data_IF_874485908671
#
_entry.id   IF_874485908671
#
_cell.length_a   1.000
_cell.length_b   1.000
_cell.length_c   1.000
_cell.angle_alpha   90.00
_cell.angle_beta   90.00
_cell.angle_gamma   90.00
#
_symmetry.space_group_name_H-M   'P 1'
#
loop_
_entity.id
_entity.type
_entity.pdbx_description
1 polymer ?
#
# COMPACT_ATOMS: atom_id res chain seq x y z
N UNK A 1 19.43 31.30 20.56
CA UNK A 1 18.76 30.28 21.47
C UNK A 1 18.57 29.01 20.90
N UNK A 2 19.41 28.14 21.04
CA UNK A 2 19.00 27.01 21.25
C UNK A 2 18.51 26.06 22.18
N UNK A 3 17.48 24.64 21.72
CA UNK A 3 16.93 24.00 22.47
C UNK A 3 15.43 24.24 23.38
N UNK A 4 14.57 23.83 22.24
CA UNK A 4 13.77 23.34 22.88
C UNK A 4 13.66 21.86 21.83
N UNK A 5 13.91 21.02 23.00
CA UNK A 5 13.80 19.32 22.95
C UNK A 5 13.16 18.75 21.62
N UNK A 6 13.57 18.23 20.11
CA UNK A 6 13.16 17.98 19.49
C UNK A 6 12.39 16.19 19.72
N UNK A 7 11.61 16.52 20.43
CA UNK A 7 11.47 14.66 21.46
C UNK A 7 10.75 14.00 20.81
N UNK A 8 9.91 14.08 19.72
CA UNK A 8 8.75 13.25 18.74
C UNK A 8 9.69 13.19 17.40
N UNK A 9 9.87 12.01 17.55
CA UNK A 9 10.72 11.61 16.08
C UNK A 9 9.49 11.74 14.89
N UNK A 10 8.95 12.85 14.00
CA UNK A 10 7.93 12.97 13.25
C UNK A 10 8.08 12.45 11.80
N UNK A 11 7.01 11.91 11.31
CA UNK A 11 7.52 11.69 9.90
C UNK A 11 7.50 12.91 8.87
N UNK A 12 8.73 12.94 8.04
CA UNK A 12 8.85 14.12 6.90
C UNK A 12 8.35 13.81 5.44
N UNK A 13 7.94 12.37 4.91
CA UNK A 13 7.43 11.83 4.16
C UNK A 13 6.70 11.07 3.80
N UNK A 14 5.89 10.37 3.00
CA UNK A 14 4.44 9.41 3.19
C UNK A 14 4.52 8.96 1.58
N UNK A 15 4.84 7.62 1.67
CA UNK A 15 4.54 7.01 0.51
C UNK A 15 3.12 6.30 0.72
N UNK A 16 2.33 7.24 0.17
CA UNK A 16 0.65 7.15 0.10
C UNK A 16 -0.26 5.97 -0.40
N UNK A 17 0.28 5.62 -1.70
CA UNK A 17 -0.04 4.75 -2.28
C UNK A 17 1.04 4.24 -3.92
N UNK A 18 0.17 3.23 -4.49
CA UNK A 18 -0.79 2.49 -4.39
C UNK A 18 -0.58 1.37 -4.18
N UNK A 19 -1.51 0.46 -3.39
CA UNK A 19 -1.50 -0.63 -3.64
C UNK A 19 -1.31 -1.32 -4.51
N UNK A 20 -0.14 -2.50 -4.18
CA UNK A 20 0.00 -3.50 -5.93
C UNK A 20 0.76 -2.83 -6.60
N UNK A 21 1.19 -1.87 -6.40
CA UNK A 21 2.45 -0.73 -7.19
C UNK A 21 3.78 -1.10 -7.17
N UNK A 22 4.07 -1.90 -6.04
CA UNK A 22 5.62 -1.99 -6.12
C UNK A 22 6.36 -1.31 -5.04
N UNK A 23 5.79 -0.76 -3.67
CA UNK A 23 5.62 0.30 -2.76
C UNK A 23 6.61 -0.84 -1.52
N UNK A 24 6.41 -1.70 -1.70
CA UNK A 24 7.18 -2.63 -0.63
C UNK A 24 8.44 -2.73 -0.82
N UNK A 25 8.71 -2.69 -2.25
CA UNK A 25 10.05 -2.71 -2.99
C UNK A 25 10.53 -1.68 -2.92
N UNK A 26 9.80 0.01 -2.92
CA UNK A 26 10.89 0.83 -2.33
C UNK A 26 10.98 1.24 -1.30
N UNK A 27 9.88 0.90 -0.08
CA UNK A 27 10.38 1.07 1.20
C UNK A 27 11.54 0.11 1.59
N UNK A 28 11.83 -1.33 0.94
CA UNK A 28 12.44 -1.95 1.40
C UNK A 28 13.97 -1.04 1.10
N UNK A 29 14.13 -0.31 0.11
CA UNK A 29 15.09 -0.15 -0.44
C UNK A 29 15.26 1.43 0.16
N UNK A 30 14.49 2.44 0.34
CA UNK A 30 14.22 3.15 1.41
C UNK A 30 15.57 3.26 2.41
N UNK A 31 14.44 1.90 3.58
CA UNK A 31 15.11 1.45 4.79
C UNK A 31 17.16 1.13 4.41
N UNK A 32 17.62 0.77 3.48
CA UNK A 32 18.68 0.43 2.99
C UNK A 32 19.54 1.81 3.21
N UNK A 33 19.30 2.83 3.27
CA UNK A 33 19.51 4.20 2.73
C UNK A 33 20.07 4.42 4.47
N UNK A 34 21.08 5.11 4.78
CA UNK A 34 21.83 5.43 6.32
C UNK A 34 20.92 7.02 6.78
N UNK A 35 20.71 7.66 5.74
CA UNK A 35 19.94 8.79 5.92
C UNK A 35 18.57 8.75 6.08
N UNK A 36 17.59 7.59 6.03
CA UNK A 36 16.39 7.27 6.03
C UNK A 36 16.26 6.77 6.88
N UNK A 37 15.09 6.92 7.71
CA UNK A 37 14.20 5.65 8.84
C UNK A 37 12.68 5.58 8.22
N UNK A 38 12.87 4.06 8.39
CA UNK A 38 11.58 3.69 7.70
C UNK A 38 11.03 2.56 9.16
N UNK A 39 10.09 2.95 9.85
CA UNK A 39 9.58 2.02 10.26
C UNK A 39 9.60 0.29 10.25
N UNK A 40 9.93 -0.47 11.06
CA UNK A 40 9.61 -2.12 10.94
C UNK A 40 7.89 -2.47 9.91
N UNK A 41 7.33 -2.00 11.08
CA UNK A 41 5.45 -1.92 10.87
C UNK A 41 5.55 -0.80 9.63
N UNK A 42 4.25 -1.32 9.10
CA UNK A 42 3.36 -0.28 7.64
C UNK A 42 2.10 -0.94 7.61
N UNK A 43 1.74 0.20 6.68
CA UNK A 43 -0.17 -0.30 6.58
C UNK A 43 -0.76 0.50 7.69
N UNK A 44 -0.64 1.27 8.62
CA UNK A 44 -0.88 2.06 10.01
C UNK A 44 -1.71 2.62 9.27
N UNK A 45 -2.24 3.00 8.28
CA UNK A 45 -3.22 4.25 8.23
C UNK A 45 -4.04 5.11 9.05
N UNK A 46 -2.82 5.84 9.89
CA UNK A 46 -3.49 6.60 10.92
C UNK A 46 -4.45 7.80 10.51
N UNK A 47 -3.59 8.32 9.05
CA UNK A 47 -4.45 9.52 8.25
C UNK A 47 -5.71 8.92 7.69
N UNK A 48 -6.24 7.76 7.81
CA UNK A 48 -7.07 7.46 7.17
C UNK A 48 -8.42 7.22 8.05
N UNK A 49 -9.13 7.80 8.87
CA UNK A 49 -9.95 7.04 9.87
C UNK A 49 -11.23 7.01 9.08
N UNK A 50 -11.83 7.18 7.46
CA UNK A 50 -12.17 7.06 6.83
C UNK A 50 -12.50 5.84 6.48
N UNK A 51 -11.48 4.91 6.75
CA UNK A 51 -11.03 3.52 5.90
C UNK A 51 -11.26 2.61 6.82
N UNK A 52 -10.98 2.44 8.20
CA UNK A 52 -10.18 2.09 9.18
C UNK A 52 -11.59 2.19 10.63
N UNK A 53 -12.03 1.24 11.77
CA UNK A 53 -12.98 1.26 12.44
C UNK A 53 -12.32 2.46 13.62
N UNK A 54 -13.60 3.15 14.11
CA UNK A 54 -13.31 4.79 15.37
C UNK A 54 -12.33 3.98 16.08
N UNK A 55 -12.35 2.82 16.49
CA UNK A 55 -11.98 2.16 17.83
C UNK A 55 -10.33 1.79 17.62
N UNK A 56 -10.03 1.77 16.24
CA UNK A 56 -8.34 0.80 15.58
C UNK A 56 -7.66 1.67 16.76
N UNK A 57 -7.02 1.23 17.60
CA UNK A 57 -5.40 1.74 18.18
C UNK A 57 -4.33 2.69 17.45
N UNK A 58 -4.61 2.61 15.98
CA UNK A 58 -3.45 3.12 15.44
C UNK A 58 -4.12 4.33 14.88
N UNK A 59 -5.36 4.22 15.31
CA UNK A 59 -5.55 6.45 15.94
C UNK A 59 -5.05 7.17 16.90
N UNK A 60 -4.24 6.27 17.69
CA UNK A 60 -4.11 7.01 19.21
C UNK A 60 -2.34 7.68 18.44
N UNK A 61 -2.31 9.23 18.60
CA UNK A 61 -1.41 9.74 18.21
C UNK A 61 0.20 8.98 18.60
N UNK A 62 -0.10 8.91 20.41
CA UNK A 62 1.29 8.43 21.03
C UNK A 62 1.71 6.98 20.23
N UNK A 63 0.48 5.80 19.73
CA UNK A 63 1.07 5.15 19.52
C UNK A 63 1.64 5.34 17.92
N UNK A 64 0.60 5.81 17.27
CA UNK A 64 1.35 6.05 16.07
C UNK A 64 2.48 6.62 16.19
N UNK A 65 3.12 7.97 16.85
CA UNK A 65 4.68 8.60 17.07
C UNK A 65 5.83 7.11 17.79
N UNK A 66 4.95 6.35 18.19
CA UNK A 66 6.13 5.31 19.11
C UNK A 66 6.68 4.55 17.45
N UNK A 67 6.19 4.12 16.52
CA UNK A 67 6.52 3.99 15.51
C UNK A 67 8.25 4.34 15.20
N UNK A 68 8.51 5.37 15.49
CA UNK A 68 9.39 6.39 14.55
C UNK A 68 10.39 6.46 15.76
N UNK A 69 10.40 6.31 17.16
CA UNK A 69 10.99 6.63 18.16
C UNK A 69 12.29 5.66 18.00
N UNK A 70 13.24 5.49 16.83
CA UNK A 70 14.37 4.61 16.88
C UNK A 70 15.22 5.49 15.62
N UNK A 71 14.14 6.65 14.90
CA UNK A 71 14.74 7.35 13.86
C UNK A 71 16.11 7.89 14.82
N UNK A 72 17.03 8.47 14.08
CA UNK A 72 18.16 8.98 14.60
C UNK A 72 18.45 10.56 13.88
N UNK A 73 18.80 11.32 14.79
CA UNK A 73 18.82 12.92 14.85
C UNK A 73 18.87 12.91 13.38
N UNK A 74 19.82 12.61 12.62
CA UNK A 74 20.21 12.95 11.16
C UNK A 74 19.30 12.28 10.05
N UNK A 75 18.76 11.42 10.62
CA UNK A 75 17.56 11.08 9.01
C UNK A 75 16.61 11.13 8.75
N UNK A 76 16.19 11.44 8.23
CA UNK A 76 14.24 11.64 7.11
C UNK A 76 13.61 10.61 7.40
N UNK A 77 12.48 11.08 7.89
CA UNK A 77 11.43 9.63 8.59
C UNK A 77 10.53 9.36 7.46
N UNK A 78 10.08 8.16 6.99
CA UNK A 78 9.24 7.93 6.21
C UNK A 78 7.91 7.19 6.88
N UNK A 79 6.93 7.67 6.47
CA UNK A 79 5.51 6.31 6.76
C UNK A 79 5.38 5.84 5.54
N UNK A 80 4.03 4.97 5.40
CA UNK A 80 4.23 4.02 4.35
C UNK A 80 2.66 3.37 4.73
N UNK A 81 1.85 3.85 4.09
CA UNK A 81 0.27 3.14 4.09
C UNK A 81 -0.64 3.44 2.70
N UNK A 82 -0.65 2.27 2.11
CA UNK A 82 -0.69 2.52 0.68
C UNK A 82 -2.37 2.95 0.30
N UNK A 83 -3.01 2.55 1.27
CA UNK A 83 -4.18 3.14 1.04
C UNK A 83 -4.83 4.31 1.72
N UNK A 84 -3.52 5.32 1.73
CA UNK A 84 -3.90 6.71 1.91
C UNK A 84 -4.14 7.10 0.53
N UNK A 85 -3.80 7.06 -0.47
CA UNK A 85 -4.03 7.19 -1.74
C UNK A 85 -5.80 7.28 -2.28
N UNK A 86 -6.59 6.05 -1.40
CA UNK A 86 -7.55 5.70 -1.68
C UNK A 86 -8.78 6.62 -0.16
N UNK A 87 -7.84 6.69 0.39
CA UNK A 87 -8.54 7.51 1.17
C UNK A 87 -9.26 8.97 1.13
N UNK A 88 -10.96 9.42 1.51
CA UNK A 88 -11.19 10.83 0.93
C UNK A 88 -10.78 11.55 1.92
N UNK A 89 -9.95 11.10 3.27
CA UNK A 89 -9.97 12.48 4.35
C UNK A 89 -8.32 12.57 4.21
N UNK A 90 -7.30 11.64 3.77
CA UNK A 90 -6.18 11.04 4.41
C UNK A 90 -4.85 12.68 4.00
N UNK A 91 -5.38 12.96 2.30
CA UNK A 91 -4.46 13.84 1.77
C UNK A 91 -4.77 15.57 3.01
N UNK A 92 -6.07 15.55 3.02
CA UNK A 92 -6.53 16.80 3.87
C UNK A 92 -5.79 16.92 5.21
N UNK A 93 -5.72 15.26 6.50
CA UNK A 93 -5.14 15.35 7.30
C UNK A 93 -3.60 15.34 7.67
N UNK A 94 -2.81 14.79 6.21
CA UNK A 94 -1.83 14.79 6.41
C UNK A 94 -1.16 16.13 6.20
N UNK A 95 -1.90 16.92 5.15
CA UNK A 95 -1.29 18.58 5.19
C UNK A 95 -1.67 19.19 6.67
N UNK A 96 -2.87 19.26 7.08
CA UNK A 96 -3.02 19.40 8.37
C UNK A 96 -2.39 19.25 9.00
N UNK A 97 -1.04 18.40 9.06
CA UNK A 97 -0.94 17.71 10.68
C UNK A 97 0.92 17.90 10.09
N UNK A 98 1.12 17.76 8.78
CA UNK A 98 2.60 17.70 8.28
C UNK A 98 2.60 18.73 6.50
N UNK A 99 2.40 20.02 7.22
CA UNK A 99 2.07 21.22 5.77
C UNK A 99 3.39 20.67 4.95
N UNK A 100 4.56 21.06 5.55
CA UNK A 100 5.70 20.56 4.62
C UNK A 100 6.25 18.91 4.21
N UNK A 101 5.41 18.35 4.44
CA UNK A 101 5.52 16.74 4.18
C UNK A 101 5.89 16.59 2.35
N UNK A 102 6.89 15.81 2.21
CA UNK A 102 6.75 15.05 0.87
C UNK A 102 6.28 14.38 0.62
N UNK A 103 5.23 13.97 -0.79
CA UNK A 103 4.18 12.65 -0.72
C UNK A 103 4.76 11.98 -2.09
N UNK A 104 5.01 10.63 -1.93
CA UNK A 104 5.55 9.68 -2.91
C UNK A 104 4.37 8.85 -3.17
N UNK A 105 4.16 9.35 -4.62
CA UNK A 105 2.26 8.42 -4.76
C UNK A 105 2.81 7.91 -6.37
N UNK A 106 3.05 6.00 -5.96
CA UNK A 106 3.59 5.36 -7.30
C UNK A 106 2.28 4.39 -7.27
N UNK A 107 2.18 4.47 -9.11
CA UNK A 107 1.23 4.03 -9.28
C UNK A 107 1.45 2.80 -10.34
N UNK A 108 0.67 1.85 -11.18
CA UNK A 108 0.61 0.82 -11.58
C UNK A 108 -0.85 0.89 -12.46
N UNK A 109 -0.78 0.13 -14.10
CA UNK A 109 -1.80 -0.13 -14.61
C UNK A 109 -3.19 -0.68 -14.23
N UNK A 110 -4.08 -0.05 -13.82
CA UNK A 110 -5.33 -0.49 -12.84
C UNK A 110 -5.81 -1.77 -12.66
N UNK A 111 -6.14 -2.24 -14.16
CA UNK A 111 -6.25 -3.44 -14.32
C UNK A 111 -5.16 -4.75 -13.56
N UNK A 112 -4.42 -4.52 -13.49
CA UNK A 112 -3.37 -4.86 -13.21
C UNK A 112 -3.46 -5.07 -11.45
N UNK A 113 -3.47 -3.82 -10.88
CA UNK A 113 -3.63 -3.60 -9.83
C UNK A 113 -4.48 -3.93 -8.91
N UNK A 114 -5.81 -3.92 -9.19
CA UNK A 114 -6.94 -4.79 -9.02
C UNK A 114 -6.99 -5.97 -9.46
N UNK A 115 -6.36 -7.15 -10.02
CA UNK A 115 -5.99 -8.22 -10.37
C UNK A 115 -5.14 -8.65 -9.30
N UNK A 116 -4.20 -8.07 -9.23
CA UNK A 116 -2.84 -8.72 -7.99
C UNK A 116 -3.09 -8.16 -6.72
N UNK A 117 -4.41 -7.50 -6.60
CA UNK A 117 -4.90 -7.22 -5.34
C UNK A 117 -5.64 -8.25 -4.78
N UNK A 118 -6.34 -8.67 -5.44
CA UNK A 118 -7.71 -9.88 -5.20
C UNK A 118 -7.17 -11.47 -5.01
N UNK A 119 -5.93 -11.55 -5.93
CA UNK A 119 -4.73 -12.24 -5.07
C UNK A 119 -4.24 -12.57 -4.05
N UNK A 120 -3.95 -11.19 -3.55
CA UNK A 120 -3.32 -11.23 -1.94
C UNK A 120 -4.90 -11.29 -1.50
N UNK A 121 -5.40 -10.39 -1.41
CA UNK A 121 -6.51 -10.97 -0.81
C UNK A 121 -6.93 -12.20 -0.32
N UNK A 122 -7.18 -12.92 -1.33
CA UNK A 122 -6.93 -14.48 -1.54
C UNK A 122 -5.84 -15.03 -0.81
N UNK A 123 -4.54 -14.67 -0.89
CA UNK A 123 -4.03 -15.27 0.04
C UNK A 123 -3.71 -15.38 1.89
N UNK A 124 -4.27 -13.53 1.98
CA UNK A 124 -4.40 -13.33 2.88
C UNK A 124 -5.26 -13.96 3.54
N UNK A 125 -6.72 -14.91 2.94
CA UNK A 125 -7.36 -15.11 3.59
C UNK A 125 -8.49 -14.21 3.32
N UNK A 126 -8.79 -12.78 3.42
CA UNK A 126 -9.57 -11.88 2.99
C UNK A 126 -10.81 -12.04 2.08
N UNK A 127 -10.37 -12.60 0.93
CA UNK A 127 -11.18 -12.50 0.14
C UNK A 127 -11.86 -14.07 -0.33
N UNK A 128 -13.47 -14.10 -0.09
CA UNK A 128 -14.32 -15.42 -0.16
C UNK A 128 -14.45 -15.92 -1.41
N UNK A 129 -14.53 -14.61 -2.40
CA UNK A 129 -14.97 -14.91 -4.29
C UNK A 129 -13.55 -15.42 -4.12
N UNK A 130 -13.23 -17.32 -5.53
CA UNK A 130 -12.14 -17.36 -5.70
C UNK A 130 -12.04 -16.76 -7.31
N UNK A 131 -12.83 -16.27 -7.89
CA UNK A 131 -12.82 -16.07 -8.89
C UNK A 131 -12.91 -14.73 -9.10
N UNK A 132 -12.59 -14.28 -10.30
CA UNK A 132 -12.00 -12.48 -10.28
C UNK A 132 -12.82 -11.61 -10.85
N UNK A 133 -13.31 -12.34 -11.99
CA UNK A 133 -14.52 -11.32 -12.11
C UNK A 133 -15.98 -11.31 -11.44
N UNK A 134 -16.48 -12.59 -10.73
CA UNK A 134 -16.68 -12.52 -9.35
C UNK A 134 -16.85 -11.70 -8.46
N UNK A 135 -15.55 -11.52 -8.17
CA UNK A 135 -15.44 -10.85 -6.97
C UNK A 135 -15.27 -9.25 -7.04
N UNK A 136 -14.62 -8.60 -8.91
CA UNK A 136 -14.71 -7.90 -9.24
C UNK A 136 -16.70 -6.72 -9.32
N UNK A 137 -17.32 -7.66 -9.83
CA UNK A 137 -19.14 -7.34 -10.09
C UNK A 137 -19.42 -7.65 -8.69
N UNK A 138 -18.94 -7.99 -7.41
CA UNK A 138 -19.67 -8.38 -6.91
C UNK A 138 -19.42 -6.55 -5.81
N UNK A 139 -19.02 -5.68 -5.86
CA UNK A 139 -18.21 -4.29 -5.71
C UNK A 139 -20.01 -3.47 -5.04
N UNK A 140 -21.02 -3.49 -5.99
CA UNK A 140 -22.47 -2.81 -5.26
C UNK A 140 -23.07 -3.82 -4.52
N UNK A 141 -22.78 -4.85 -4.67
CA UNK A 141 -23.25 -5.79 -3.55
C UNK A 141 -22.58 -5.24 -2.08
N UNK A 142 -21.44 -5.12 -2.15
CA UNK A 142 -20.50 -4.83 -0.94
C UNK A 142 -20.79 -3.42 -0.31
N UNK A 143 -21.14 -2.67 -1.01
CA UNK A 143 -21.83 -1.10 -0.85
C UNK A 143 -22.81 -1.28 -0.61
N UNK A 144 -23.29 -2.61 -0.72
CA UNK A 144 -24.91 -2.11 0.16
C UNK A 144 -24.73 -2.98 1.17
N UNK A 145 -23.42 -3.31 1.74
CA UNK A 145 -23.32 -4.41 2.91
C UNK A 145 -24.16 -5.78 2.67
N UNK A 146 -23.83 -6.20 1.42
CA UNK A 146 -23.74 -7.81 1.09
C UNK A 146 -22.91 -7.79 0.83
N UNK A 147 -22.43 -9.70 1.10
CA UNK A 147 -21.17 -10.29 0.80
C UNK A 147 -19.93 -9.52 1.20
N UNK A 148 -19.82 -9.21 2.68
CA UNK A 148 -18.75 -8.63 3.06
C UNK A 148 -18.22 -9.65 3.46
N UNK A 149 -16.55 -9.66 3.11
CA UNK A 149 -15.52 -10.20 3.43
C UNK A 149 -15.36 -10.12 5.14
N UNK A 150 -15.72 -11.17 5.79
CA UNK A 150 -15.44 -11.47 7.14
C UNK A 150 -14.51 -10.64 8.33
N UNK A 151 -13.12 -10.56 7.50
CA UNK A 151 -11.95 -10.13 8.23
C UNK A 151 -11.34 -9.65 7.19
N UNK A 152 -11.69 -8.24 7.36
CA UNK A 152 -11.00 -7.23 7.00
C UNK A 152 -10.87 -5.56 7.62
N UNK A 153 -9.55 -5.15 7.82
CA UNK A 153 -9.78 -4.08 8.25
C UNK A 153 -10.25 -2.73 7.72
N UNK A 154 -9.76 -2.36 6.27
CA UNK A 154 -10.16 -2.07 5.70
C UNK A 154 -11.34 -2.61 4.19
N UNK A 155 -12.83 -2.50 4.81
CA UNK A 155 -13.32 -2.89 3.84
C UNK A 155 -13.33 -2.46 2.13
N UNK A 156 -13.25 -1.10 1.69
CA UNK A 156 -13.22 -0.46 0.22
C UNK A 156 -12.19 -1.02 -0.62
N UNK A 157 -10.42 -1.98 0.35
CA UNK A 157 -9.81 -2.87 -0.93
C UNK A 157 -10.63 -3.54 -1.18
N UNK A 158 -11.93 -3.97 -1.24
CA UNK A 158 -12.65 -4.95 -1.48
C UNK A 158 -13.42 -4.42 -3.25
N UNK A 159 -13.70 -2.73 -2.84
CA UNK A 159 -14.00 -2.20 -4.18
C UNK A 159 -13.58 -2.03 -5.89
N UNK A 160 -13.11 -2.81 -6.31
CA UNK A 160 -11.82 -3.54 -6.98
C UNK A 160 -12.10 -2.09 -7.65
N UNK A 161 -13.23 -2.12 -8.61
CA UNK A 161 -13.26 -0.85 -9.87
C UNK A 161 -12.49 0.62 -8.87
N UNK A 162 -13.31 0.90 -7.78
CA UNK A 162 -12.78 1.91 -6.77
C UNK A 162 -11.52 2.07 -6.87
N UNK A 163 -10.39 0.91 -6.02
CA UNK A 163 -9.43 0.90 -5.92
C UNK A 163 -8.46 1.61 -7.42
N UNK A 164 -9.02 0.71 -8.44
CA UNK A 164 -8.31 1.75 -9.94
C UNK A 164 -8.39 2.92 -9.82
N UNK A 165 -9.51 3.52 -9.55
CA UNK A 165 -9.93 4.79 -10.20
C UNK A 165 -8.42 5.94 -9.34
N UNK A 166 -7.11 5.81 -9.82
CA UNK A 166 -6.71 6.87 -9.23
C UNK A 166 -7.12 8.36 -9.83
N UNK A 167 -7.56 8.71 -10.89
CA UNK A 167 -7.34 9.96 -11.41
C UNK A 167 -8.03 11.28 -10.32
N UNK A 168 -9.07 10.51 -9.40
CA UNK A 168 -9.63 11.24 -8.17
C UNK A 168 -8.83 11.20 -7.05
N UNK A 169 -8.26 10.30 -7.06
CA UNK A 169 -7.45 9.65 -5.65
C UNK A 169 -5.97 10.81 -6.05
N UNK A 170 -5.41 10.61 -6.80
CA UNK A 170 -4.45 12.03 -7.01
C UNK A 170 -4.66 13.31 -7.45
N UNK A 171 -6.10 13.46 -7.52
CA UNK A 171 -6.27 15.00 -7.37
C UNK A 171 -6.84 15.59 -6.58
N UNK A 172 -7.10 14.75 -5.20
CA UNK A 172 -6.85 14.95 -3.83
C UNK A 172 -6.20 15.22 -2.96
N UNK A 173 -4.93 15.11 -3.61
CA UNK A 173 -3.31 15.17 -3.23
C UNK A 173 -2.60 16.16 -3.53
N UNK A 174 -3.21 16.31 -5.51
CA UNK A 174 -2.97 17.95 -5.74
C UNK A 174 -3.32 19.28 -4.99
N UNK A 175 -4.21 18.86 -4.51
CA UNK A 175 -5.58 20.14 -3.89
C UNK A 175 -4.78 20.57 -2.73
N UNK A 176 -3.92 19.75 -1.90
CA UNK A 176 -3.65 20.21 -0.47
C UNK A 176 -2.01 20.40 -0.60
N UNK A 177 -1.33 19.43 -1.90
CA UNK A 177 0.45 19.53 -1.88
C UNK A 177 0.51 20.13 -2.85
N UNK A 178 2.13 21.20 -2.82
CA UNK A 178 2.46 21.74 -4.56
C UNK A 178 3.22 20.57 -4.77
N UNK A 179 3.48 20.98 -6.30
CA UNK A 179 4.33 20.21 -7.47
C UNK A 179 5.39 19.98 -6.91
N UNK A 180 6.41 20.97 -6.12
CA UNK A 180 7.48 20.15 -5.68
C UNK A 180 7.53 19.29 -4.64
N UNK A 181 6.03 19.21 -3.41
CA UNK A 181 5.60 17.90 -2.27
C UNK A 181 5.56 16.92 -2.98
N UNK A 182 5.21 16.71 -4.52
CA UNK A 182 4.86 15.31 -5.04
C UNK A 182 5.43 14.85 -5.92
N UNK A 183 6.19 13.78 -5.36
CA UNK A 183 7.07 12.59 -6.32
C UNK A 183 5.91 11.48 -7.24
N UNK A 184 6.01 11.10 -8.11
CA UNK A 184 5.25 10.37 -8.95
C UNK A 184 6.07 9.33 -9.53
N UNK A 185 5.81 8.11 -9.21
CA UNK A 185 6.14 6.83 -10.00
C UNK A 185 5.66 6.11 -10.52
N UNK A 186 5.89 5.96 -11.95
CA UNK A 186 5.04 4.46 -12.27
C UNK A 186 5.66 3.12 -12.66
N UNK A 187 5.12 1.92 -12.10
CA UNK A 187 5.59 0.86 -11.66
C UNK A 187 6.28 0.59 -12.69
N UNK A 188 6.01 0.33 -13.89
CA UNK A 188 6.67 0.37 -15.14
C UNK A 188 8.09 0.74 -15.56
N UNK A 189 8.42 1.83 -15.34
CA UNK A 189 9.29 2.81 -14.82
C UNK A 189 10.19 2.12 -13.78
N UNK A 190 9.63 2.17 -12.49
CA UNK A 190 10.39 0.70 -11.51
C UNK A 190 10.59 -0.35 -11.66
N UNK A 191 10.25 -0.51 -12.62
CA UNK A 191 10.93 -1.79 -13.31
C UNK A 191 11.50 -2.09 -14.43
N UNK A 192 11.75 -1.04 -14.97
CA UNK A 192 12.58 -0.85 -16.24
C UNK A 192 14.14 -0.36 -15.39
N UNK A 193 13.99 0.46 -14.88
CA UNK A 193 15.21 0.96 -14.08
C UNK A 193 15.02 0.86 -12.38
N UNK A 194 15.10 0.28 -11.88
CA UNK A 194 14.95 0.12 -10.23
C UNK A 194 15.81 1.60 -9.42
N UNK A 195 17.23 1.23 -10.03
CA UNK A 195 18.10 1.37 -9.30
C UNK A 195 17.61 3.51 -9.73
N UNK A 196 17.97 3.71 -10.64
CA UNK A 196 17.37 5.30 -11.28
C UNK A 196 15.95 5.60 -10.53
N UNK A 197 15.35 5.01 -10.25
CA UNK A 197 14.37 5.56 -9.32
C UNK A 197 14.14 5.28 -7.90
N UNK A 198 14.96 4.41 -7.65
CA UNK A 198 15.21 4.99 -6.28
C UNK A 198 16.08 5.93 -6.12
N UNK A 199 17.32 6.31 -6.66
CA UNK A 199 18.14 7.74 -6.85
C UNK A 199 17.36 8.69 -6.55
N UNK A 200 16.59 8.74 -8.13
CA UNK A 200 15.60 9.86 -8.23
C UNK A 200 14.68 10.12 -7.04
N UNK A 201 14.04 9.14 -6.27
CA UNK A 201 13.19 9.44 -5.03
C UNK A 201 14.76 9.56 -3.37
N UNK A 202 16.02 9.48 -3.98
CA UNK A 202 16.77 9.84 -2.68
C UNK A 202 17.19 11.58 -3.22
N UNK A 203 16.92 11.85 -4.06
CA UNK A 203 17.14 13.40 -4.89
C UNK A 203 16.06 14.26 -4.01
N UNK A 204 14.67 13.54 -4.30
CA UNK A 204 13.62 14.03 -4.14
C UNK A 204 13.57 14.11 -2.71
N UNK A 205 13.82 13.35 -1.52
CA UNK A 205 13.77 13.41 -0.30
C UNK A 205 15.33 14.24 0.33
N UNK A 206 15.90 14.65 -0.70
CA UNK A 206 17.38 15.99 0.05
C UNK A 206 18.39 14.77 0.81
N UNK A 207 18.68 13.55 0.18
CA UNK A 207 19.31 12.10 0.95
C UNK A 207 20.47 12.17 -0.29
N UNK A 208 21.85 11.23 0.15
CA UNK A 208 22.65 11.27 -0.61
C UNK A 208 22.35 10.06 -2.38
N UNK A 209 21.79 10.63 -3.21
CA UNK A 209 21.38 10.13 -4.58
C UNK A 209 22.59 8.64 -4.60
N UNK A 210 23.52 8.67 -4.47
CA UNK A 210 25.08 8.10 -5.41
C UNK A 210 24.81 6.91 -3.96
N UNK A 211 24.07 6.72 -3.04
CA UNK A 211 23.54 5.39 -2.23
C UNK A 211 23.37 4.26 -3.40
N UNK A 212 23.52 3.28 -3.38
CA UNK A 212 23.21 1.84 -3.94
C UNK A 212 22.58 1.43 -2.79
N UNK A 213 21.02 0.77 -2.99
CA UNK A 213 20.76 0.07 -2.21
C UNK A 213 21.15 -1.68 -2.72
N UNK A 214 21.21 -2.68 -2.08
CA UNK A 214 21.02 -3.92 -2.39
C UNK A 214 19.77 -4.26 -3.70
N UNK A 215 19.62 -4.25 -4.92
CA UNK A 215 18.52 -4.42 -5.64
C UNK A 215 18.33 -6.02 -5.64
N UNK A 216 18.25 -6.92 -4.87
CA UNK A 216 17.61 -7.96 -4.85
C UNK A 216 15.83 -8.21 -5.27
N UNK A 217 15.74 -8.98 -6.31
CA UNK A 217 14.42 -8.99 -6.78
C UNK A 217 13.49 -9.37 -5.41
N UNK A 218 12.88 -8.71 -4.49
CA UNK A 218 11.77 -8.55 -3.36
C UNK A 218 10.45 -9.00 -3.82
N UNK A 219 10.00 -9.42 -5.32
CA UNK A 219 8.13 -9.68 -5.78
C UNK A 219 8.68 -10.76 -6.22
N UNK A 220 8.06 -12.01 -5.96
CA UNK A 220 7.30 -13.37 -6.31
C UNK A 220 5.62 -13.64 -5.94
N UNK A 221 5.16 -13.42 -6.76
CA UNK A 221 3.32 -14.03 -6.52
C UNK A 221 3.59 -15.18 -5.59
N UNK A 222 2.48 -15.62 -4.15
CA UNK A 222 2.31 -16.00 -3.78
C UNK A 222 1.24 -16.55 -3.61
N UNK A 223 1.24 -17.97 -3.52
CA UNK A 223 -0.40 -18.76 -3.31
C UNK A 223 -0.35 -19.39 -1.72
N UNK A 224 -1.53 -19.47 -1.27
CA UNK A 224 -1.88 -20.72 0.00
C UNK A 224 -2.15 -21.97 -0.92
N UNK A 225 -0.89 -23.25 0.22
CA UNK A 225 -1.34 -24.37 -0.32
C UNK A 225 -2.71 -24.93 0.30
N UNK A 226 -3.11 -24.88 1.63
CA UNK A 226 -4.48 -25.28 1.63
C UNK A 226 -5.20 -24.03 2.58
N UNK A 227 -6.70 -24.04 1.90
CA UNK A 227 -7.78 -23.12 2.59
C UNK A 227 -8.00 -23.13 3.65
N UNK A 228 -8.34 -24.96 3.78
CA UNK A 228 -8.59 -25.28 5.04
C UNK A 228 -7.66 -25.19 6.54
N UNK A 229 -6.30 -25.28 6.03
CA UNK A 229 -5.07 -24.99 7.23
C UNK A 229 -5.57 -23.41 7.35
N UNK A 230 -5.55 -22.55 6.51
CA UNK A 230 -5.64 -21.78 6.91
C UNK A 230 -6.65 -21.26 7.64
N UNK A 231 -7.95 -21.55 7.79
CA UNK A 231 -8.99 -21.29 8.01
C UNK A 231 -8.82 -21.40 10.18
N UNK A 232 -8.30 -23.11 9.60
CA UNK A 232 -8.14 -23.79 11.22
C UNK A 232 -6.97 -22.89 11.97
N UNK A 233 -6.10 -22.17 10.99
CA UNK A 233 -4.78 -21.63 12.05
C UNK A 233 -5.75 -20.10 12.66
N UNK A 234 -6.49 -19.41 11.60
CA UNK A 234 -7.06 -18.53 12.23
C UNK A 234 -7.98 -18.37 13.24
N UNK A 235 -9.25 -19.90 13.19
CA UNK A 235 -9.65 -19.89 14.18
C UNK A 235 -9.13 -20.59 15.55
N UNK A 236 -7.96 -20.94 15.14
CA UNK A 236 -6.63 -21.50 16.72
C UNK A 236 -6.10 -20.18 16.94
N UNK A 237 -5.56 -19.21 16.48
CA UNK A 237 -5.34 -18.05 17.01
C UNK A 237 -6.26 -17.08 17.38
N UNK A 238 -7.69 -16.85 17.00
CA UNK A 238 -8.59 -16.03 17.48
C UNK A 238 -8.88 -16.49 18.64
N UNK A 239 -9.15 -18.03 18.82
CA UNK A 239 -9.92 -18.78 20.39
C UNK A 239 -8.90 -19.11 21.28
N UNK A 240 -7.81 -19.70 20.52
CA UNK A 240 -6.79 -20.56 21.46
C UNK A 240 -5.57 -19.76 22.06
N UNK A 241 -4.61 -18.72 20.99
CA UNK A 241 -3.29 -19.00 21.30
C UNK A 241 -3.63 -16.91 21.53
N UNK A 242 -4.88 -16.32 21.31
CA UNK A 242 -4.94 -14.99 21.81
C UNK A 242 -4.92 -14.40 23.35
N UNK A 243 -5.52 -15.83 24.10
CA UNK A 243 -5.67 -15.52 25.47
C UNK A 243 -4.17 -16.15 26.06
N UNK A 244 -3.51 -16.55 25.41
CA UNK A 244 -2.42 -17.37 25.83
C UNK A 244 -0.50 -16.64 25.48
N UNK A 245 -0.45 -16.10 24.28
CA UNK A 245 0.50 -15.57 23.86
C UNK A 245 0.30 -14.07 23.63
N UNK A 246 1.45 -13.29 24.13
CA UNK A 246 1.69 -11.79 23.71
C UNK A 246 1.76 -11.51 22.06
N UNK A 247 1.36 -10.52 21.97
CA UNK A 247 0.85 -10.15 20.82
C UNK A 247 2.43 -10.00 19.65
N UNK A 248 3.29 -10.03 19.97
CA UNK A 248 4.44 -10.19 19.52
C UNK A 248 4.62 -11.86 18.90
N UNK A 249 3.91 -12.38 19.82
CA UNK A 249 4.45 -13.97 19.54
C UNK A 249 3.23 -14.52 18.62
N UNK A 250 2.41 -14.37 18.91
CA UNK A 250 1.22 -14.32 18.08
C UNK A 250 1.63 -13.94 16.76
N UNK A 251 2.59 -12.83 16.36
CA UNK A 251 2.53 -12.77 15.14
C UNK A 251 3.68 -13.01 14.23
N UNK A 252 4.55 -14.05 15.08
CA UNK A 252 5.51 -14.21 14.84
C UNK A 252 4.99 -16.21 14.85
N UNK A 253 4.27 -16.28 15.38
CA UNK A 253 3.42 -17.67 15.26
C UNK A 253 2.31 -17.79 13.65
N UNK A 254 1.90 -16.69 13.48
CA UNK A 254 0.89 -16.32 12.16
C UNK A 254 1.92 -15.99 11.39
N UNK A 255 3.01 -15.86 11.46
CA UNK A 255 3.83 -15.43 10.44
C UNK A 255 4.56 -16.88 9.73
N UNK A 256 4.83 -17.26 10.47
CA UNK A 256 5.27 -19.25 10.20
C UNK A 256 4.33 -20.14 9.77
N UNK A 257 3.26 -20.06 10.10
CA UNK A 257 2.60 -21.11 10.10
C UNK A 257 1.57 -20.81 8.37
N UNK A 258 1.85 -18.85 8.34
CA UNK A 258 1.67 -18.65 6.87
C UNK A 258 2.64 -19.09 5.83
N UNK A 259 4.32 -18.79 6.23
CA UNK A 259 5.05 -19.43 5.89
C UNK A 259 5.16 -20.91 5.20
N UNK A 260 4.64 -21.50 6.09
CA UNK A 260 4.50 -23.15 6.07
C UNK A 260 3.53 -23.58 4.84
N UNK A 261 2.18 -22.59 5.00
CA UNK A 261 1.56 -22.78 3.71
C UNK A 261 1.47 -21.89 2.77
N UNK A 262 2.71 -21.40 2.42
CA UNK A 262 3.27 -20.67 1.06
C UNK A 262 3.68 -21.29 -0.15
N UNK A 263 3.06 -21.04 -1.41
CA UNK A 263 3.69 -21.54 -2.35
C UNK A 263 3.94 -20.19 -3.29
N UNK A 264 5.61 -20.54 -3.64
CA UNK A 264 5.80 -19.37 -4.74
C UNK A 264 5.15 -19.67 -6.31
N UNK A 265 4.38 -19.49 -7.10
CA UNK A 265 4.20 -19.50 -7.81
C UNK A 265 3.64 -18.04 -9.07
N UNK A 266 3.79 -18.03 -10.51
CA UNK A 266 2.97 -17.15 -10.72
C UNK A 266 1.52 -17.08 -10.91
N UNK A 267 1.72 -15.95 -11.55
CA UNK A 267 0.25 -15.90 -10.97
C UNK A 267 -0.65 -16.31 -12.43
N UNK A 268 -1.59 -17.09 -12.50
CA UNK A 268 -2.54 -17.24 -13.52
C UNK A 268 -2.98 -15.50 -14.43
N UNK A 269 -2.62 -16.05 -15.97
CA UNK A 269 -2.94 -14.70 -16.65
C UNK A 269 -4.36 -14.74 -16.64
N UNK A 270 -5.23 -13.49 -17.05
CA UNK A 270 -6.58 -13.07 -16.85
C UNK A 270 -7.12 -14.08 -17.63
N UNK A 271 -8.20 -14.17 -18.00
CA UNK A 271 -8.89 -14.38 -19.10
C UNK A 271 -9.09 -12.94 -20.69
N UNK A 272 -8.74 -13.98 -21.66
CA UNK A 272 -8.69 -12.58 -22.33
C UNK A 272 -9.98 -11.50 -23.06
N UNK A 273 -10.79 -12.60 -22.66
CA UNK A 273 -12.20 -11.79 -22.96
C UNK A 273 -12.63 -11.00 -21.85
N UNK A 274 -12.28 -11.48 -20.70
CA UNK A 274 -12.41 -10.37 -19.30
C UNK A 274 -11.44 -9.18 -19.47
N UNK A 275 -10.12 -9.58 -20.08
CA UNK A 275 -9.10 -8.26 -20.23
C UNK A 275 -9.48 -7.10 -20.82
N UNK A 276 -9.99 -7.69 -22.51
CA UNK A 276 -10.29 -6.95 -23.65
C UNK A 276 -11.35 -5.88 -22.86
N UNK A 277 -12.39 -6.45 -22.06
CA UNK A 277 -13.84 -5.95 -21.59
C UNK A 277 -13.19 -5.22 -20.21
N UNK A 278 -12.35 -4.84 -19.67
CA UNK A 278 -11.87 -4.42 -18.33
C UNK A 278 -11.34 -3.10 -18.78
N UNK A 279 -10.31 -3.37 -20.02
CA UNK A 279 -9.64 -2.23 -20.55
C UNK A 279 -9.98 -1.16 -21.23
N UNK A 280 -11.46 -1.64 -21.83
CA UNK A 280 -12.48 -1.09 -22.48
C UNK A 280 -13.17 0.17 -21.42
N UNK A 281 -13.64 -0.49 -19.89
CA UNK A 281 -14.32 -0.34 -19.31
C UNK A 281 -12.96 1.26 -18.56
N UNK A 282 -12.03 0.67 -18.76
CA UNK A 282 -10.78 1.18 -17.52
C UNK A 282 -10.17 2.75 -18.86
N UNK A 283 -10.77 2.46 -20.00
CA UNK A 283 -10.07 3.53 -20.67
C UNK A 283 -9.85 5.11 -20.51
N UNK A 284 -11.37 5.35 -20.16
CA UNK A 284 -11.37 7.14 -19.82
C UNK A 284 -10.58 7.21 -18.17
N UNK A 285 -10.12 6.20 -17.75
CA UNK A 285 -10.02 6.60 -16.27
C UNK A 285 -8.17 7.01 -16.54
N UNK A 286 -7.60 5.85 -17.58
CA UNK A 286 -6.10 5.65 -18.09
C UNK A 286 -6.14 7.12 -18.93
N UNK A 287 -7.18 7.48 -19.66
CA UNK A 287 -6.82 9.01 -20.79
C UNK A 287 -6.88 9.88 -19.88
N UNK A 288 -7.61 10.25 -18.30
CA UNK A 288 -7.43 11.24 -17.41
C UNK A 288 -5.97 10.96 -16.17
N UNK A 289 -5.52 9.56 -16.48
CA UNK A 289 -4.54 9.82 -15.76
C UNK A 289 -3.22 10.02 -16.49
N UNK A 290 -3.00 10.00 -17.79
CA UNK A 290 -1.84 10.07 -19.01
C UNK A 290 -1.90 11.89 -18.72
N UNK A 291 -3.25 12.63 -18.91
CA UNK A 291 -3.24 14.40 -18.67
C UNK A 291 -2.95 14.66 -17.42
N UNK A 292 -3.34 13.69 -16.49
CA UNK A 292 -2.92 14.64 -14.91
C UNK A 292 -1.45 14.27 -14.60
N UNK A 293 -0.77 13.57 -15.34
CA UNK A 293 0.87 12.90 -14.80
C UNK A 293 1.41 13.54 -15.81
N UNK A 294 0.86 13.96 -17.40
CA UNK A 294 1.33 14.77 -18.73
C UNK A 294 2.57 13.24 -19.18
N UNK A 295 2.15 12.15 -19.11
CA UNK A 295 2.44 11.14 -19.85
C UNK A 295 1.60 9.77 -20.45
N UNK A 296 2.18 9.44 -21.99
CA UNK A 296 1.16 8.91 -22.69
C UNK A 296 1.25 7.56 -22.07
N UNK A 297 -0.58 6.82 -21.05
CA UNK A 297 -0.29 5.66 -20.72
C UNK A 297 -1.24 4.28 -21.84
N UNK A 298 -0.97 5.25 -22.89
CA UNK A 298 -2.25 4.54 -23.79
C UNK A 298 -2.34 3.37 -24.03
N UNK A 299 -0.50 2.88 -23.74
CA UNK A 299 0.10 1.24 -23.71
C UNK A 299 -0.86 0.79 -22.61
N UNK A 300 -1.50 0.86 -21.57
CA UNK A 300 -2.30 0.03 -20.43
C UNK A 300 -3.46 -0.70 -21.08
N UNK A 301 -3.97 0.19 -22.35
CA UNK A 301 -5.51 -0.25 -22.37
C UNK A 301 -4.67 -0.78 -24.02
N UNK A 302 -4.09 -0.79 -24.79
CA UNK A 302 -3.67 -1.22 -25.98
C UNK A 302 -3.54 -2.85 -26.31
#
# INVERSE_FOLDING_TARGET
MMNANNSDNRPEFFCVGAAKSGTSALQHFLRQHPDIFMPEMKEIHHFAPDLIEEKDPWLDERKYLSLFSKAKEHQVIGETSVFYLLSETSARLIHKTYPDASIIIMIRNPLEVMYSLHSQLIYNGEENILDFEKALFAEEDRKAGKNLPIRTRIQKKHWYFHVGQFSEQILRFLEYFNDDQLHFILYDDFKIDTLNEVQTVYNFLGVDDSFVPDIKNVNTNKKIRSRFFQKMQHKAISCCFSKLLSEKKLIKLNSYLLKANTKYVERKPMDIKLENRLKNLLKSEIDRLSELLGRDLSNWYK
#
